data_IF_973686880747
#
_entry.id   IF_973686880747
#
_cell.length_a   1.000
_cell.length_b   1.000
_cell.length_c   1.000
_cell.angle_alpha   90.00
_cell.angle_beta   90.00
_cell.angle_gamma   90.00
#
_symmetry.space_group_name_H-M   'P 1'
#
loop_
_entity.id
_entity.type
_entity.pdbx_description
1 polymer ?
#
# COMPACT_ATOMS: atom_id res chain seq x y z
N UNK A 1 3.60 10.29 21.99
CA UNK A 1 5.03 11.24 21.46
C UNK A 1 5.76 10.97 20.75
N UNK A 2 6.28 9.54 20.32
CA UNK A 2 6.97 9.44 18.70
C UNK A 2 6.52 10.28 17.56
N UNK A 3 5.36 10.10 17.56
CA UNK A 3 4.71 10.58 15.87
C UNK A 3 5.02 12.10 15.93
N UNK A 4 5.47 12.67 16.65
CA UNK A 4 5.55 14.16 16.20
C UNK A 4 7.06 14.30 15.47
N UNK A 5 7.88 13.86 15.86
CA UNK A 5 9.73 13.36 15.72
C UNK A 5 9.65 12.73 14.58
N UNK A 6 9.34 12.08 13.92
CA UNK A 6 9.09 11.40 13.02
C UNK A 6 8.78 12.15 11.60
N UNK A 7 7.59 13.42 11.88
CA UNK A 7 7.32 14.23 11.02
C UNK A 7 8.39 15.48 10.70
N UNK A 8 9.15 16.37 11.91
CA UNK A 8 10.13 16.89 11.80
C UNK A 8 11.52 16.62 11.36
N UNK A 9 11.65 15.11 10.94
CA UNK A 9 13.59 15.05 10.73
C UNK A 9 13.21 13.96 9.60
N UNK A 10 13.11 14.41 8.03
CA UNK A 10 12.80 13.51 6.58
C UNK A 10 13.80 12.37 6.75
N UNK A 11 13.57 10.67 6.35
CA UNK A 11 13.86 10.04 6.72
C UNK A 11 14.13 9.00 7.78
N UNK A 12 13.61 9.88 9.19
CA UNK A 12 14.09 9.27 9.90
C UNK A 12 13.46 8.19 10.39
N UNK A 13 12.11 7.60 10.27
CA UNK A 13 11.15 6.73 10.14
C UNK A 13 11.55 5.83 9.02
N UNK A 14 11.88 5.73 8.41
CA UNK A 14 12.64 4.74 7.63
C UNK A 14 13.73 4.31 7.87
N UNK A 15 14.88 4.94 8.26
CA UNK A 15 16.42 4.74 8.63
C UNK A 15 15.64 3.78 10.43
N UNK A 16 14.55 4.17 11.35
CA UNK A 16 14.57 3.45 12.48
C UNK A 16 13.48 2.03 11.76
N UNK A 17 12.73 2.02 10.76
CA UNK A 17 12.20 1.05 10.27
C UNK A 17 13.14 -0.08 9.70
N UNK A 18 14.46 0.50 8.99
CA UNK A 18 15.08 -0.28 8.15
C UNK A 18 16.01 -1.02 9.63
N UNK A 19 16.51 -0.64 10.57
CA UNK A 19 17.05 -0.69 11.47
C UNK A 19 16.10 -2.00 11.99
N UNK A 20 14.95 -1.43 12.59
CA UNK A 20 14.64 -2.72 12.79
C UNK A 20 14.31 -4.10 12.33
N UNK A 21 14.11 -3.77 10.91
CA UNK A 21 13.95 -4.86 10.16
C UNK A 21 15.31 -6.07 10.03
N UNK A 22 16.35 -5.20 9.97
CA UNK A 22 17.97 -5.40 9.82
C UNK A 22 17.88 -6.49 10.90
N UNK A 23 17.87 -5.87 12.26
CA UNK A 23 17.79 -6.78 13.48
C UNK A 23 16.61 -7.67 13.25
N UNK A 24 15.26 -7.47 13.24
CA UNK A 24 14.49 -9.07 12.56
C UNK A 24 15.13 -9.85 11.89
N UNK A 25 15.48 -9.73 10.78
CA UNK A 25 16.23 -10.68 9.50
C UNK A 25 17.65 -11.62 10.30
N UNK A 26 18.17 -10.51 11.23
CA UNK A 26 19.50 -10.76 11.83
C UNK A 26 19.42 -12.22 12.91
N UNK A 27 18.03 -11.58 13.46
CA UNK A 27 17.49 -12.71 14.87
C UNK A 27 16.68 -13.72 14.32
N UNK A 28 15.66 -13.94 13.13
CA UNK A 28 15.83 -14.96 12.04
C UNK A 28 16.70 -15.55 11.92
N UNK A 29 17.78 -15.24 11.07
CA UNK A 29 19.44 -16.21 10.57
C UNK A 29 19.57 -17.01 11.66
N UNK A 30 20.22 -16.10 12.89
CA UNK A 30 20.30 -16.65 13.75
C UNK A 30 19.76 -18.18 14.51
N UNK A 31 18.27 -17.56 14.37
CA UNK A 31 17.47 -18.74 14.67
C UNK A 31 16.99 -19.61 13.79
N UNK A 32 18.19 -19.92 12.91
CA UNK A 32 17.88 -20.90 11.64
C UNK A 32 16.41 -21.17 10.91
N UNK A 33 15.85 -19.82 11.15
CA UNK A 33 14.53 -19.81 9.95
C UNK A 33 14.84 -19.46 8.82
N UNK A 34 13.78 -19.71 7.68
CA UNK A 34 14.39 -19.64 6.26
C UNK A 34 14.34 -17.65 6.24
N UNK A 35 14.82 -16.99 5.71
CA UNK A 35 14.80 -15.80 5.89
C UNK A 35 14.36 -15.01 4.26
N UNK A 36 13.10 -15.18 4.04
CA UNK A 36 12.76 -14.68 2.34
C UNK A 36 13.05 -13.41 2.59
N UNK A 37 14.24 -13.13 1.61
CA UNK A 37 14.56 -11.60 1.19
C UNK A 37 13.66 -10.71 0.14
N UNK A 38 12.37 -11.34 0.16
CA UNK A 38 11.77 -11.00 -0.89
C UNK A 38 10.60 -9.54 0.12
N UNK A 39 10.88 -9.90 1.66
CA UNK A 39 10.27 -9.07 2.56
C UNK A 39 10.32 -7.46 2.50
N UNK A 40 11.08 -7.01 1.47
CA UNK A 40 11.66 -5.50 0.88
C UNK A 40 10.36 -4.93 -0.06
N UNK A 41 9.46 -5.76 -0.49
CA UNK A 41 8.47 -5.28 -1.64
C UNK A 41 7.50 -4.30 -0.29
N UNK A 42 7.89 -3.13 -0.20
CA UNK A 42 6.75 -2.20 0.15
C UNK A 42 5.70 -2.27 -0.71
N UNK A 43 4.48 -3.01 -0.61
CA UNK A 43 3.88 -3.41 -1.85
C UNK A 43 3.02 -2.50 -2.82
N UNK A 44 3.86 -2.65 -4.29
CA UNK A 44 3.90 -1.46 -5.00
C UNK A 44 2.70 -0.88 -4.91
N UNK A 45 2.45 0.27 -4.71
CA UNK A 45 1.25 0.90 -5.07
C UNK A 45 1.08 1.29 -5.97
N UNK A 46 -0.32 1.64 -6.61
CA UNK A 46 -0.93 1.99 -7.80
C UNK A 46 -1.65 3.17 -7.62
N UNK A 47 -2.15 4.15 -8.37
CA UNK A 47 -2.84 5.14 -7.98
C UNK A 47 -3.58 4.84 -9.82
N UNK A 48 -4.99 4.83 -9.24
CA UNK A 48 -5.72 4.74 -10.68
C UNK A 48 -6.87 5.29 -10.58
N UNK A 49 -7.46 6.65 -11.90
CA UNK A 49 -8.63 7.49 -12.10
C UNK A 49 -9.57 6.36 -12.89
N UNK A 50 -10.83 6.59 -12.25
CA UNK A 50 -12.31 5.46 -12.59
C UNK A 50 -12.52 7.13 -13.72
N UNK A 51 -12.61 6.40 -15.31
CA UNK A 51 -13.34 7.94 -16.01
C UNK A 51 -14.58 6.88 -16.78
N UNK A 52 -15.79 7.94 -16.19
CA UNK A 52 -16.90 7.33 -17.43
C UNK A 52 -16.74 7.31 -18.92
N UNK A 53 -16.96 6.00 -19.48
CA UNK A 53 -16.93 5.89 -20.81
C UNK A 53 -18.38 6.80 -21.65
N UNK A 54 -19.24 7.13 -20.39
CA UNK A 54 -20.43 7.47 -21.67
C UNK A 54 -20.74 9.05 -20.30
N UNK A 55 -21.30 9.65 -21.17
CA UNK A 55 -21.77 10.95 -20.43
C UNK A 55 -22.96 10.98 -18.88
N UNK A 56 -24.02 9.85 -19.96
CA UNK A 56 -25.34 9.53 -19.70
C UNK A 56 -24.98 8.22 -17.72
N UNK A 57 -23.35 7.56 -17.91
CA UNK A 57 -22.74 7.38 -16.98
C UNK A 57 -22.63 7.58 -15.59
N UNK A 58 -23.36 7.25 -14.33
CA UNK A 58 -22.89 7.83 -12.77
C UNK A 58 -21.43 7.71 -12.73
N UNK A 59 -21.04 9.14 -12.41
CA UNK A 59 -19.52 9.88 -12.02
C UNK A 59 -19.42 9.31 -10.37
N UNK A 60 -18.45 8.21 -10.03
CA UNK A 60 -18.24 7.76 -9.05
C UNK A 60 -17.53 8.77 -7.97
N UNK A 61 -18.41 8.81 -6.68
CA UNK A 61 -17.82 9.85 -6.05
C UNK A 61 -16.61 10.07 -5.43
N UNK A 62 -15.57 8.96 -5.65
CA UNK A 62 -14.55 8.54 -5.55
C UNK A 62 -13.66 8.19 -6.47
N UNK A 63 -13.30 9.35 -7.61
CA UNK A 63 -12.84 8.25 -8.79
C UNK A 63 -11.52 8.07 -8.98
N UNK A 64 -10.57 8.66 -7.96
CA UNK A 64 -9.05 8.13 -7.92
C UNK A 64 -9.07 7.57 -6.12
N UNK A 65 -8.25 6.07 -6.91
CA UNK A 65 -7.97 4.98 -5.99
C UNK A 65 -6.90 4.53 -5.88
N UNK A 66 -6.21 4.56 -4.55
CA UNK A 66 -4.80 4.01 -4.34
C UNK A 66 -5.04 2.59 -3.72
N UNK A 67 -4.73 1.58 -4.68
CA UNK A 67 -4.24 0.13 -4.72
C UNK A 67 -3.25 -0.64 -4.34
N UNK A 68 -3.21 -1.78 -4.30
CA UNK A 68 -1.81 -2.72 -4.10
C UNK A 68 -1.58 -3.09 -6.07
N UNK A 69 -0.60 -3.08 -6.09
CA UNK A 69 0.01 -3.77 -7.68
C UNK A 69 -0.78 -4.87 -7.91
N UNK A 70 -0.86 -5.56 -6.93
CA UNK A 70 -1.69 -7.51 -6.86
C UNK A 70 -3.11 -7.00 -7.34
N UNK A 71 -3.37 -6.09 -7.28
CA UNK A 71 -4.67 -5.94 -7.36
C UNK A 71 -4.92 -6.34 -9.10
N UNK A 72 -6.34 -6.70 -8.71
CA UNK A 72 -6.59 -7.09 -10.31
C UNK A 72 -7.91 -6.29 -10.72
N UNK A 73 -8.55 -6.48 -12.09
CA UNK A 73 -9.39 -5.93 -12.84
C UNK A 73 -11.08 -6.12 -11.74
N UNK A 74 -10.92 -7.69 -11.33
CA UNK A 74 -12.13 -7.95 -10.94
C UNK A 74 -12.41 -6.70 -9.03
N UNK A 75 -11.16 -6.44 -8.65
CA UNK A 75 -10.79 -5.73 -7.06
C UNK A 75 -11.82 -4.30 -8.00
N UNK A 76 -11.25 -3.90 -9.15
CA UNK A 76 -11.99 -2.48 -9.53
C UNK A 76 -13.25 -2.57 -9.64
N UNK A 77 -13.87 -3.87 -10.69
CA UNK A 77 -15.34 -4.10 -10.62
C UNK A 77 -16.08 -4.34 -9.52
N UNK A 78 -15.45 -4.93 -8.53
CA UNK A 78 -16.22 -4.60 -7.15
C UNK A 78 -16.34 -3.30 -6.37
N UNK A 79 -15.26 -2.83 -6.28
CA UNK A 79 -15.17 -1.40 -5.77
C UNK A 79 -15.91 -0.56 -6.68
N UNK A 80 -16.13 -0.01 -8.05
CA UNK A 80 -17.05 0.38 -8.99
C UNK A 80 -18.56 0.23 -8.24
N UNK A 81 -18.88 -1.45 -8.15
CA UNK A 81 -20.47 -1.89 -7.65
C UNK A 81 -20.75 -1.70 -5.83
N UNK A 82 -19.90 -1.28 -5.35
CA UNK A 82 -20.06 -0.81 -3.92
C UNK A 82 -20.66 0.56 -4.44
N UNK A 83 -19.86 1.35 -4.88
CA UNK A 83 -19.98 3.13 -5.24
C UNK A 83 -21.10 2.98 -5.68
N UNK A 84 -22.00 2.65 -6.61
CA UNK A 84 -23.27 2.28 -6.91
C UNK A 84 -24.33 2.18 -7.04
N UNK A 85 -24.29 0.96 -5.55
CA UNK A 85 -25.32 0.43 -4.86
C UNK A 85 -25.74 1.76 -3.52
N UNK A 86 -25.83 3.26 -3.84
CA UNK A 86 -26.35 4.02 -3.44
C UNK A 86 -27.57 5.13 -3.88
#
# INVERSE_FOLDING_TARGET
MQDIVYKLVPGLLESERKRRLDFLKDKKRMAGEQVDEEEEETEKKMIVSLIPGAPDLPKPTRPIVRLSGMATVNTLKRYVLYLTEL
#
